data_IF_837952670794
#
_entry.id   IF_837952670794
#
_cell.length_a   1.000
_cell.length_b   1.000
_cell.length_c   1.000
_cell.angle_alpha   90.00
_cell.angle_beta   90.00
_cell.angle_gamma   90.00
#
_symmetry.space_group_name_H-M   'P 1'
#
loop_
_entity.id
_entity.type
_entity.pdbx_description
1 polymer ?
#
# COMPACT_ATOMS: atom_id res chain seq x y z
N UNK A 1 -13.35 -16.25 -10.21
CA UNK A 1 -12.27 -15.95 -10.01
C UNK A 1 -11.99 -15.47 -8.41
N UNK A 2 -12.71 -16.08 -7.54
CA UNK A 2 -12.81 -15.88 -6.34
C UNK A 2 -11.61 -16.09 -5.10
N UNK A 3 -10.41 -16.19 -5.34
CA UNK A 3 -9.45 -16.82 -4.74
C UNK A 3 -8.82 -15.37 -3.90
N UNK A 4 -10.23 -15.14 -2.93
CA UNK A 4 -10.03 -14.23 -2.03
C UNK A 4 -8.30 -14.56 -1.17
N UNK A 5 -7.72 -13.21 -1.09
CA UNK A 5 -6.34 -13.04 -0.82
C UNK A 5 -6.15 -14.01 1.07
N UNK A 6 -5.46 -15.06 1.38
CA UNK A 6 -5.22 -15.41 2.62
C UNK A 6 -4.29 -15.28 2.71
N UNK A 7 -3.94 -14.21 3.81
CA UNK A 7 -3.13 -14.18 4.56
C UNK A 7 -3.64 -14.13 6.31
N UNK A 8 -3.90 -14.91 7.28
CA UNK A 8 -4.11 -14.58 8.62
C UNK A 8 -3.62 -13.35 9.38
N UNK A 9 -4.80 -12.70 9.64
CA UNK A 9 -4.48 -11.72 10.94
C UNK A 9 -5.71 -11.98 11.48
N UNK A 10 -5.37 -13.12 12.76
CA UNK A 10 -6.76 -13.78 13.45
C UNK A 10 -8.21 -13.15 13.05
N UNK A 11 -9.07 -13.28 11.96
CA UNK A 11 -10.40 -13.95 12.09
C UNK A 11 -10.94 -14.44 10.54
N UNK A 12 -11.30 -15.44 10.29
CA UNK A 12 -11.93 -16.29 9.37
C UNK A 12 -12.79 -15.16 8.14
N UNK A 13 -12.30 -14.06 7.92
CA UNK A 13 -13.23 -13.77 6.76
C UNK A 13 -12.25 -13.22 5.17
N UNK A 14 -12.19 -13.91 4.38
CA UNK A 14 -11.99 -13.53 3.28
C UNK A 14 -12.48 -11.70 3.13
N UNK A 15 -11.70 -10.77 3.06
CA UNK A 15 -11.77 -9.97 2.97
C UNK A 15 -11.44 -9.61 1.31
N UNK A 16 -12.68 -8.62 0.46
CA UNK A 16 -12.41 -8.54 -0.55
C UNK A 16 -11.26 -7.09 -0.99
N UNK A 17 -9.89 -7.72 -0.45
CA UNK A 17 -8.79 -6.33 -0.22
C UNK A 17 -7.69 -6.95 -1.56
N UNK A 18 -7.09 -6.69 -2.02
CA UNK A 18 -5.97 -7.20 -3.01
C UNK A 18 -5.15 -5.57 -2.66
N UNK A 19 -3.26 -5.91 -2.21
CA UNK A 19 -2.21 -5.67 -1.92
C UNK A 19 -2.38 -5.14 -0.38
N UNK A 20 -1.74 -3.79 -0.08
CA UNK A 20 -1.63 -3.00 0.98
C UNK A 20 -0.68 -4.13 2.30
N UNK A 21 0.31 -5.04 1.87
CA UNK A 21 0.44 -6.07 2.74
C UNK A 21 1.72 -5.42 3.31
N UNK A 22 2.22 -4.36 2.89
CA UNK A 22 3.55 -3.92 3.84
C UNK A 22 2.56 -2.72 4.75
N UNK A 23 1.42 -1.63 4.05
CA UNK A 23 0.66 -1.24 4.89
C UNK A 23 0.22 -2.47 6.70
N UNK A 24 -0.18 -3.51 6.06
CA UNK A 24 -0.72 -4.09 7.15
C UNK A 24 0.19 -4.76 8.16
N UNK A 25 1.54 -4.98 7.65
CA UNK A 25 2.80 -5.42 8.11
C UNK A 25 2.82 -4.60 9.65
N UNK A 26 2.97 -2.88 8.95
CA UNK A 26 3.61 -1.58 9.94
C UNK A 26 2.20 -1.54 10.88
N UNK A 27 0.96 -1.76 10.62
CA UNK A 27 -0.02 -1.53 11.45
C UNK A 27 -0.38 -2.81 12.28
N UNK A 28 0.28 -3.88 11.97
CA UNK A 28 0.14 -5.19 12.97
C UNK A 28 1.69 -4.84 13.92
N UNK A 29 2.54 -4.33 13.64
CA UNK A 29 3.64 -3.69 14.43
C UNK A 29 2.57 -2.26 15.44
N UNK A 30 1.95 -1.75 14.71
CA UNK A 30 1.75 -0.96 15.65
C UNK A 30 0.69 -1.34 16.92
N UNK A 31 0.24 -2.52 16.25
CA UNK A 31 -0.64 -3.27 17.05
C UNK A 31 0.04 -4.14 18.76
N UNK A 32 0.90 -4.41 17.71
CA UNK A 32 2.29 -5.26 19.12
C UNK A 32 2.64 -4.26 19.63
N UNK A 33 3.57 -3.11 19.33
CA UNK A 33 3.60 -1.85 20.13
C UNK A 33 3.09 -1.35 21.50
N UNK A 34 1.40 -1.54 20.40
CA UNK A 34 0.60 -0.86 21.65
C UNK A 34 0.11 -2.48 22.95
N UNK A 35 0.73 -3.38 22.82
CA UNK A 35 0.64 -4.25 23.58
C UNK A 35 1.80 -4.70 24.33
N UNK A 36 2.69 -4.09 23.87
CA UNK A 36 3.73 -4.06 24.37
C UNK A 36 4.77 -3.07 25.32
N UNK A 37 4.31 -1.72 24.49
CA UNK A 37 5.68 -0.74 25.18
C UNK A 37 5.00 -0.50 26.48
N UNK A 38 4.06 -0.44 27.24
CA UNK A 38 3.86 -0.24 28.88
C UNK A 38 4.94 -1.21 29.57
N UNK A 39 5.96 -2.46 28.82
CA UNK A 39 6.85 -2.85 29.68
C UNK A 39 8.32 -2.40 29.16
N UNK A 40 7.91 -1.60 28.44
CA UNK A 40 9.62 -0.31 28.01
C UNK A 40 9.46 1.19 28.61
N UNK A 41 8.20 1.41 29.63
CA UNK A 41 7.70 2.56 30.05
C UNK A 41 7.50 3.46 28.82
N UNK A 42 6.77 3.18 27.81
CA UNK A 42 6.21 4.26 27.13
C UNK A 42 4.63 3.72 27.36
N UNK A 43 3.86 5.17 26.55
CA UNK A 43 2.46 4.76 26.87
C UNK A 43 1.64 4.43 25.81
N UNK A 44 0.97 3.17 26.19
CA UNK A 44 -0.05 2.53 24.61
C UNK A 44 -0.88 3.42 24.39
N UNK A 45 -1.36 4.40 24.97
CA UNK A 45 -2.40 5.21 24.51
C UNK A 45 -2.07 6.79 23.80
N UNK A 46 -0.77 6.91 23.87
CA UNK A 46 0.31 8.43 23.22
C UNK A 46 0.88 6.91 22.19
N UNK A 47 1.11 6.85 21.29
CA UNK A 47 1.89 6.55 20.23
C UNK A 47 1.58 7.39 19.12
N UNK A 48 3.13 8.17 18.90
CA UNK A 48 2.94 8.98 17.56
C UNK A 48 3.64 8.03 16.37
N UNK A 49 3.56 8.23 15.51
CA UNK A 49 3.62 7.50 13.83
C UNK A 49 4.37 8.43 13.28
N UNK A 50 5.15 8.29 13.45
CA UNK A 50 6.01 9.39 11.84
C UNK A 50 7.16 8.39 10.66
N UNK A 51 7.32 9.22 9.53
CA UNK A 51 8.34 8.55 8.55
C UNK A 51 9.13 9.61 7.54
N UNK A 52 9.51 9.20 6.42
CA UNK A 52 10.19 9.58 6.11
C UNK A 52 10.01 9.16 4.46
N UNK A 53 10.03 10.19 3.27
CA UNK A 53 9.58 9.24 2.24
C UNK A 53 8.53 8.84 1.55
N UNK A 54 8.34 6.97 1.38
CA UNK A 54 7.92 6.09 1.43
C UNK A 54 6.49 6.00 3.14
N UNK A 55 7.65 6.41 3.89
CA UNK A 55 7.14 6.34 5.63
C UNK A 55 6.76 7.33 5.86
N UNK A 56 6.74 8.47 5.34
CA UNK A 56 5.72 9.47 5.37
C UNK A 56 4.34 9.37 4.55
N UNK A 57 4.24 8.79 3.70
CA UNK A 57 3.07 8.39 2.74
C UNK A 57 2.45 7.06 3.57
N UNK A 58 3.29 6.58 4.40
CA UNK A 58 2.37 5.58 5.12
C UNK A 58 2.09 5.77 6.25
N UNK A 59 2.93 6.34 7.34
CA UNK A 59 2.03 7.57 7.89
C UNK A 59 0.27 7.84 7.83
N UNK A 60 0.90 8.68 6.22
CA UNK A 60 -0.52 9.22 5.49
C UNK A 60 -1.28 7.99 5.53
N UNK A 61 -1.25 7.36 4.90
CA UNK A 61 -2.04 6.21 5.12
C UNK A 61 -3.17 5.40 5.99
N UNK A 62 -2.30 5.15 7.10
CA UNK A 62 -2.34 4.89 8.47
C UNK A 62 -3.56 6.11 9.18
N UNK A 63 -2.82 7.50 8.99
CA UNK A 63 -4.18 8.28 9.75
C UNK A 63 -5.16 8.24 8.91
N UNK A 64 -5.70 7.93 7.07
CA UNK A 64 -6.88 7.88 6.60
C UNK A 64 -7.42 6.10 6.57
N UNK A 65 -6.52 5.30 7.13
CA UNK A 65 -6.99 4.01 7.53
C UNK A 65 -7.90 4.02 8.87
N UNK A 66 -8.73 2.83 8.62
CA UNK A 66 -10.26 2.85 9.73
C UNK A 66 -9.48 1.58 10.81
N UNK A 67 -8.46 1.37 10.14
CA UNK A 67 -7.82 0.33 11.24
C UNK A 67 -6.82 0.88 12.19
N UNK A 68 -6.50 2.30 11.95
CA UNK A 68 -5.41 2.59 12.81
C UNK A 68 -6.25 4.12 13.36
N UNK A 69 -7.81 4.02 13.72
CA UNK A 69 -8.25 5.18 14.16
C UNK A 69 -8.14 5.29 15.56
N UNK A 70 -7.71 6.38 15.98
CA UNK A 70 -7.28 6.79 17.09
C UNK A 70 -5.68 6.74 16.86
N UNK A 71 -4.99 6.26 16.32
CA UNK A 71 -3.40 6.87 16.14
C UNK A 71 -3.11 8.11 15.91
N UNK A 72 -2.12 8.89 16.81
CA UNK A 72 -1.68 9.83 16.20
C UNK A 72 -0.21 9.56 15.09
N UNK A 73 -0.82 10.45 14.21
CA UNK A 73 -0.05 9.98 13.29
C UNK A 73 -0.20 10.98 12.29
N UNK A 74 1.66 11.52 11.94
CA UNK A 74 2.52 12.52 12.11
C UNK A 74 3.24 12.81 10.57
N UNK A 75 2.66 13.48 9.77
CA UNK A 75 2.86 13.87 8.21
C UNK A 75 4.25 14.63 8.19
N UNK A 76 5.03 14.55 7.28
CA UNK A 76 5.72 15.81 6.93
C UNK A 76 5.37 16.54 5.89
N UNK A 77 4.93 16.15 5.10
CA UNK A 77 4.32 16.35 3.50
C UNK A 77 2.92 16.47 2.47
N UNK A 78 2.93 17.53 2.11
CA UNK A 78 2.12 17.75 0.93
C UNK A 78 0.59 17.75 1.06
N UNK A 79 -0.09 18.51 0.47
CA UNK A 79 -1.73 18.86 0.80
C UNK A 79 -2.10 17.87 -0.66
N UNK A 80 -3.45 17.86 -0.32
CA UNK A 80 -4.35 17.21 -1.04
C UNK A 80 -4.75 16.93 -2.30
N UNK A 81 -4.20 18.33 -2.82
CA UNK A 81 -4.33 18.80 -4.09
C UNK A 81 -3.20 19.06 -5.21
N UNK A 82 -2.15 18.77 -4.79
CA UNK A 82 -0.56 18.45 -5.16
C UNK A 82 -0.42 17.34 -6.04
N UNK A 83 -0.45 17.98 -7.44
CA UNK A 83 -0.42 16.74 -8.95
C UNK A 83 0.72 15.86 -8.18
N UNK A 84 1.92 16.18 -7.89
CA UNK A 84 2.83 15.09 -7.36
C UNK A 84 2.28 13.88 -6.57
N UNK A 85 1.31 13.95 -5.39
CA UNK A 85 0.30 12.95 -5.58
C UNK A 85 -0.08 11.64 -6.15
N UNK A 86 -0.01 11.93 -7.65
CA UNK A 86 -0.04 10.87 -8.46
C UNK A 86 1.12 10.18 -8.62
N UNK A 87 1.93 10.92 -8.59
CA UNK A 87 3.51 10.22 -8.99
C UNK A 87 4.75 10.13 -8.14
N UNK A 88 4.51 10.14 -6.52
CA UNK A 88 5.50 10.10 -5.53
C UNK A 88 4.90 9.37 -4.64
N UNK A 89 5.72 9.22 -3.49
CA UNK A 89 5.35 8.26 -2.34
C UNK A 89 4.06 7.86 -1.80
N UNK A 90 3.06 9.01 -2.07
CA UNK A 90 1.73 9.10 -1.58
C UNK A 90 0.82 8.64 -2.52
N UNK A 91 1.64 8.53 -3.77
CA UNK A 91 0.33 7.61 -4.56
C UNK A 91 -0.09 6.28 -4.17
N UNK A 92 -1.05 6.54 -5.01
CA UNK A 92 -1.90 4.90 -4.94
C UNK A 92 -2.96 4.55 -6.03
N UNK A 93 -3.66 3.33 -6.39
CA UNK A 93 -4.11 2.79 -7.15
C UNK A 93 -5.30 2.01 -6.65
N UNK A 94 -6.59 1.95 -8.29
CA UNK A 94 -7.48 1.40 -7.64
C UNK A 94 -7.57 -0.25 -7.80
N UNK A 95 -8.34 -0.81 -6.46
CA UNK A 95 -8.14 -1.85 -6.83
C UNK A 95 -8.60 -2.79 -8.11
N UNK A 96 -9.45 -2.70 -8.32
CA UNK A 96 -9.82 -3.11 -9.98
C UNK A 96 -8.57 -3.27 -10.89
N UNK A 97 -7.61 -1.88 -10.94
CA UNK A 97 -6.40 -1.80 -11.37
C UNK A 97 -5.26 -2.38 -11.06
N UNK A 98 -5.08 -2.36 -9.60
CA UNK A 98 -4.15 -3.52 -8.64
C UNK A 98 -4.40 -4.80 -9.37
N UNK A 99 -5.94 -5.15 -9.53
CA UNK A 99 -5.96 -7.00 -10.02
C UNK A 99 -5.86 -7.06 -10.76
N UNK A 100 -5.98 -5.97 -12.28
CA UNK A 100 -5.34 -6.41 -13.65
C UNK A 100 -4.27 -6.70 -13.72
N UNK A 101 -3.44 -5.41 -13.15
CA UNK A 101 -2.10 -5.54 -13.11
C UNK A 101 -1.80 -7.33 -12.79
N UNK A 102 -2.21 -7.43 -11.62
CA UNK A 102 -1.62 -8.81 -10.73
C UNK A 102 -2.17 -10.27 -11.98
N UNK A 103 -2.83 -9.88 -12.87
CA UNK A 103 -3.36 -10.64 -13.71
C UNK A 103 -2.82 -10.79 -15.12
N UNK A 104 -2.11 -9.85 -15.59
CA UNK A 104 -1.18 -9.19 -16.80
C UNK A 104 0.39 -9.80 -16.01
N UNK A 105 0.77 -9.47 -14.24
CA UNK A 105 1.99 -10.55 -13.93
C UNK A 105 2.02 -11.54 -14.37
N UNK A 106 1.10 -12.58 -14.27
CA UNK A 106 1.33 -13.97 -14.09
C UNK A 106 1.64 -14.57 -15.40
N UNK A 107 1.25 -14.13 -16.79
CA UNK A 107 2.32 -14.52 -17.63
C UNK A 107 3.65 -14.09 -17.95
N UNK A 108 4.46 -13.08 -16.90
CA UNK A 108 5.51 -12.89 -17.15
C UNK A 108 6.30 -13.66 -16.52
N UNK A 109 5.79 -14.31 -15.43
CA UNK A 109 6.26 -15.22 -14.51
C UNK A 109 6.16 -17.47 -14.88
N UNK A 110 5.55 -17.16 -16.33
CA UNK A 110 5.41 -18.39 -16.83
C UNK A 110 4.05 -19.58 -15.61
N UNK A 111 3.42 -18.29 -15.27
CA UNK A 111 2.18 -19.11 -14.39
C UNK A 111 1.23 -18.52 -14.70
N UNK A 112 -0.11 -19.20 -14.29
CA UNK A 112 -1.55 -18.99 -14.60
C UNK A 112 -2.50 -18.79 -13.37
N UNK A 113 -2.02 -19.58 -12.15
CA UNK A 113 -2.67 -18.98 -10.84
C UNK A 113 -1.96 -18.17 -9.71
N UNK A 114 -2.40 -17.40 -8.63
CA UNK A 114 -1.98 -17.20 -7.78
C UNK A 114 -0.80 -18.14 -6.81
N UNK A 115 -1.79 -19.69 -6.95
CA UNK A 115 -0.93 -20.46 -6.09
C UNK A 115 -0.03 -20.93 -6.70
N UNK A 116 0.56 -20.88 -8.15
CA UNK A 116 2.23 -20.98 -8.51
C UNK A 116 2.73 -19.86 -8.58
N UNK A 117 2.36 -18.42 -8.62
CA UNK A 117 3.00 -17.84 -8.40
C UNK A 117 3.62 -17.67 -7.19
N UNK A 118 2.95 -18.05 -5.71
CA UNK A 118 3.38 -17.60 -4.60
C UNK A 118 4.37 -19.26 -4.65
N UNK A 119 5.38 -19.84 -5.82
CA UNK A 119 6.21 -20.73 -5.25
C UNK A 119 7.30 -20.44 -6.19
N UNK A 120 7.35 -19.25 -7.06
CA UNK A 120 8.03 -19.13 -8.01
C UNK A 120 9.11 -18.02 -7.55
N UNK A 121 10.72 -18.10 -7.82
CA UNK A 121 11.57 -17.01 -7.01
C UNK A 121 11.28 -16.45 -7.01
N UNK A 122 11.97 -15.52 -5.91
CA UNK A 122 11.47 -13.98 -5.78
C UNK A 122 12.41 -13.01 -6.59
N UNK A 123 13.74 -13.87 -6.77
CA UNK A 123 13.98 -12.93 -8.82
C UNK A 123 13.26 -11.95 -9.26
N UNK A 124 11.93 -12.92 -9.51
CA UNK A 124 11.17 -12.74 -10.97
C UNK A 124 10.44 -11.33 -10.50
N UNK A 125 9.68 -11.22 -9.15
CA UNK A 125 8.72 -9.98 -8.94
C UNK A 125 9.99 -8.93 -8.32
N UNK A 126 11.02 -8.95 -8.36
CA UNK A 126 12.19 -7.97 -7.67
C UNK A 126 12.45 -7.57 -9.11
N UNK A 127 12.58 -8.15 -10.24
CA UNK A 127 12.93 -7.65 -11.65
C UNK A 127 11.41 -6.65 -11.56
N UNK A 128 10.30 -7.55 -11.88
CA UNK A 128 8.89 -6.57 -12.11
C UNK A 128 8.60 -5.60 -11.24
N UNK A 129 9.25 -5.29 -10.04
CA UNK A 129 9.34 -4.11 -9.26
C UNK A 129 9.65 -3.45 -9.54
N UNK A 130 10.36 -2.83 -10.61
CA UNK A 130 10.80 -1.71 -11.01
C UNK A 130 10.16 -1.36 -12.65
N UNK A 131 9.26 -1.91 -12.57
CA UNK A 131 8.56 -1.24 -13.33
C UNK A 131 7.60 -0.23 -13.46
N UNK A 132 7.38 0.88 -13.86
CA UNK A 132 6.32 1.92 -13.64
C UNK A 132 4.87 1.64 -14.02
N UNK A 133 4.14 3.04 -13.48
CA UNK A 133 2.28 2.52 -14.23
C UNK A 133 2.91 3.88 -15.63
N UNK A 134 2.06 3.78 -16.17
CA UNK A 134 1.22 5.07 -17.07
C UNK A 134 0.39 6.26 -16.84
N UNK A 135 -0.08 6.60 -15.57
CA UNK A 135 -0.67 7.21 -15.57
C UNK A 135 -1.27 8.45 -15.79
N UNK A 136 0.54 9.40 -16.06
CA UNK A 136 0.50 10.27 -16.56
C UNK A 136 0.23 10.60 -18.28
N UNK A 137 0.20 9.22 -18.95
CA UNK A 137 0.15 9.49 -20.33
C UNK A 137 -1.06 9.74 -20.55
N UNK A 138 -1.01 10.64 -21.58
CA UNK A 138 -2.29 11.26 -22.01
C UNK A 138 -2.82 12.29 -21.62
N UNK A 139 -2.43 12.72 -19.93
CA UNK A 139 -2.33 14.20 -19.56
C UNK A 139 -2.14 15.48 -19.96
N UNK A 140 -2.11 15.97 -18.98
CA UNK A 140 -1.37 17.80 -19.06
C UNK A 140 -0.02 17.20 -18.59
N UNK A 141 0.41 16.30 -17.76
CA UNK A 141 1.96 16.63 -17.40
C UNK A 141 2.39 15.39 -18.04
N UNK A 142 1.96 14.48 -19.31
CA UNK A 142 2.35 13.41 -19.51
C UNK A 142 4.45 13.62 -20.06
N UNK A 143 4.50 14.71 -20.35
CA UNK A 143 5.57 15.34 -20.99
C UNK A 143 6.26 16.49 -20.02
N UNK A 144 5.96 15.92 -18.73
CA UNK A 144 6.82 17.03 -18.03
C UNK A 144 7.56 16.34 -16.84
N UNK A 145 8.75 16.52 -17.22
CA UNK A 145 9.87 16.27 -16.52
C UNK A 145 10.29 16.10 -14.79
N UNK A 146 9.76 16.74 -14.31
CA UNK A 146 9.52 17.22 -12.88
C UNK A 146 8.11 15.92 -12.49
N UNK A 147 7.54 15.40 -13.23
CA UNK A 147 6.48 14.16 -12.88
C UNK A 147 7.35 13.01 -13.08
N UNK A 148 7.15 11.79 -12.48
CA UNK A 148 7.28 10.23 -13.00
C UNK A 148 6.20 9.47 -12.81
N UNK A 149 6.03 8.46 -13.60
CA UNK A 149 5.49 7.78 -13.57
C UNK A 149 5.57 6.63 -12.20
N UNK A 150 4.67 6.49 -11.12
CA UNK A 150 4.38 5.79 -10.21
C UNK A 150 4.67 4.37 -10.49
N UNK A 151 5.38 3.90 -9.15
CA UNK A 151 5.83 2.33 -9.09
C UNK A 151 4.25 1.70 -9.04
N UNK A 152 4.56 0.66 -9.60
CA UNK A 152 3.14 -1.08 -10.17
C UNK A 152 3.14 -1.16 -8.42
N UNK A 153 3.83 -1.53 -7.99
CA UNK A 153 3.65 -1.32 -6.96
C UNK A 153 3.40 -0.55 -5.10
N UNK A 154 2.40 0.08 -4.97
CA UNK A 154 1.70 1.19 -4.47
C UNK A 154 0.88 0.45 -3.41
N UNK A 155 0.33 1.49 -2.50
CA UNK A 155 -1.27 1.46 -1.59
C UNK A 155 -1.90 1.27 -2.98
N UNK A 156 -2.89 0.55 -2.44
CA UNK A 156 -4.49 0.21 -2.84
C UNK A 156 -5.24 0.69 -2.16
N UNK A 157 -6.45 1.92 -2.52
CA UNK A 157 -8.00 1.74 -2.10
C UNK A 157 -8.61 0.59 -3.16
N UNK A 158 -8.66 -0.34 -1.39
CA UNK A 158 -9.28 -1.18 -1.44
C UNK A 158 -10.76 -1.58 -0.36
N UNK A 159 -11.48 -0.14 -0.03
CA UNK A 159 -12.01 -0.48 0.91
C UNK A 159 -11.96 -0.60 2.36
N UNK A 160 -11.64 -1.46 2.46
CA UNK A 160 -10.74 -1.90 3.97
C UNK A 160 -9.61 -1.47 4.57
N UNK A 161 -8.14 -1.75 3.93
CA UNK A 161 -7.23 -0.51 4.79
C UNK A 161 -7.25 0.53 3.73
N UNK A 162 -7.66 1.18 2.89
CA UNK A 162 -7.56 2.35 2.52
C UNK A 162 -8.90 2.33 1.95
N UNK A 163 -10.62 2.68 2.64
CA UNK A 163 -11.86 3.70 2.63
C UNK A 163 -11.90 4.52 1.21
N UNK A 164 -10.75 4.83 1.32
CA UNK A 164 -11.35 6.72 0.21
C UNK A 164 -9.46 6.87 0.00
N UNK A 165 -9.37 8.00 -1.26
CA UNK A 165 -8.28 8.37 -1.54
C UNK A 165 -8.18 9.51 -0.27
N UNK A 166 -6.83 10.73 -0.51
CA UNK A 166 -6.88 11.76 0.42
C UNK A 166 -7.61 12.87 -0.74
N UNK A 167 -9.19 12.49 -0.02
CA UNK A 167 -9.71 14.18 -0.69
C UNK A 167 -10.45 13.87 -1.89
#
# INVERSE_FOLDING_TARGET
MHENLMWYLGIGQTRDTSGNYGLLDQIQALTFLRSEIAAFGGDPDHITVGGQSAGSASALDMMYSPLTDGDDCWIGARGVHDPETYTVATSHRDKDAAEAAGVDFLPTSNVTTIAELRNISMETPLEYNLDSDTVLVGTAFDNVTSFMEPPIWRPVIDGYVLANNYG
#
